data_IF_006214663732
#
_entry.id   IF_006214663732
#
_cell.length_a   1.000
_cell.length_b   1.000
_cell.length_c   1.000
_cell.angle_alpha   90.00
_cell.angle_beta   90.00
_cell.angle_gamma   90.00
#
_symmetry.space_group_name_H-M   'P 1'
#
loop_
_entity.id
_entity.type
_entity.pdbx_description
1 polymer ?
#
# COMPACT_ATOMS: atom_id res chain seq x y z
N UNK A 1 42.22 -18.47 5.76
CA UNK A 1 42.38 -17.05 6.51
C UNK A 1 41.12 -16.18 5.63
N UNK A 2 41.07 -16.22 4.12
CA UNK A 2 40.33 -15.80 3.05
C UNK A 2 38.85 -15.92 3.57
N UNK A 3 38.53 -17.02 3.41
CA UNK A 3 37.12 -17.42 3.99
C UNK A 3 36.58 -17.33 4.89
N UNK A 4 37.09 -16.99 6.43
CA UNK A 4 36.59 -16.20 7.32
C UNK A 4 35.72 -14.76 7.15
N UNK A 5 37.03 -13.93 6.72
CA UNK A 5 36.61 -12.52 6.19
C UNK A 5 35.25 -12.06 5.02
N UNK A 6 35.38 -12.96 4.32
CA UNK A 6 34.32 -12.66 3.20
C UNK A 6 32.61 -13.42 4.10
N UNK A 7 32.66 -14.23 4.86
CA UNK A 7 31.65 -14.72 5.83
C UNK A 7 31.33 -13.46 6.81
N UNK A 8 32.33 -12.69 7.25
CA UNK A 8 32.11 -11.47 8.17
C UNK A 8 31.59 -10.53 7.48
N UNK A 9 31.71 -10.30 6.30
CA UNK A 9 31.26 -9.22 5.53
C UNK A 9 30.12 -9.61 5.07
N UNK A 10 29.39 -10.64 4.73
CA UNK A 10 28.12 -10.73 4.70
C UNK A 10 27.21 -10.71 5.67
N UNK A 11 27.83 -11.66 6.93
CA UNK A 11 27.09 -11.21 8.04
C UNK A 11 26.81 -9.45 8.78
N UNK A 12 27.61 -8.76 8.44
CA UNK A 12 27.53 -7.62 8.22
C UNK A 12 26.53 -6.95 7.55
N UNK A 13 26.18 -7.09 6.01
CA UNK A 13 25.76 -6.67 5.22
C UNK A 13 23.80 -6.87 5.18
N UNK A 14 24.10 -8.38 6.30
CA UNK A 14 22.77 -8.78 6.10
C UNK A 14 21.96 -8.16 7.57
N UNK A 15 23.00 -7.43 8.34
CA UNK A 15 22.49 -7.06 9.41
C UNK A 15 22.31 -5.44 9.40
N UNK A 16 22.75 -4.85 8.62
CA UNK A 16 22.31 -3.78 7.25
C UNK A 16 21.39 -3.62 6.86
N UNK A 17 20.86 -4.82 6.35
CA UNK A 17 19.76 -4.55 5.67
C UNK A 17 18.19 -4.99 6.33
N UNK A 18 18.51 -5.60 7.48
CA UNK A 18 17.40 -6.10 8.71
C UNK A 18 16.87 -4.62 9.43
N UNK A 19 17.89 -3.97 9.71
CA UNK A 19 18.05 -2.36 10.36
C UNK A 19 16.83 -1.56 8.97
N UNK A 20 17.18 -1.36 8.09
CA UNK A 20 16.44 -0.39 6.96
C UNK A 20 15.46 -1.02 6.87
N UNK A 21 15.03 -2.28 6.24
CA UNK A 21 13.78 -2.84 6.40
C UNK A 21 12.94 -2.29 7.09
N UNK A 22 13.09 -2.28 8.71
CA UNK A 22 11.95 -1.84 9.71
C UNK A 22 11.78 -0.48 9.85
N UNK A 23 12.36 0.28 9.24
CA UNK A 23 12.22 1.60 9.07
C UNK A 23 10.69 2.02 7.61
N UNK A 24 11.09 1.17 7.14
CA UNK A 24 9.90 1.43 5.81
C UNK A 24 8.32 1.03 5.97
N UNK A 25 7.79 -0.16 6.80
CA UNK A 25 7.03 -0.37 7.56
C UNK A 25 5.77 0.94 7.17
N UNK A 26 4.41 0.33 6.91
CA UNK A 26 3.27 1.39 7.29
C UNK A 26 2.51 0.74 7.89
N UNK A 27 1.51 1.20 8.72
CA UNK A 27 0.35 0.33 9.71
C UNK A 27 -0.86 1.15 9.18
N UNK A 28 -1.76 0.57 9.53
CA UNK A 28 -3.39 1.18 9.03
C UNK A 28 -4.31 0.30 9.01
N UNK A 29 -5.54 -0.07 8.93
CA UNK A 29 -6.86 -0.93 8.93
C UNK A 29 -6.72 -1.41 7.45
N UNK A 30 -6.91 -2.59 7.26
CA UNK A 30 -7.40 -3.74 6.28
C UNK A 30 -8.58 -4.07 5.68
N UNK A 31 -9.62 -3.38 6.30
CA UNK A 31 -10.64 -3.65 6.56
C UNK A 31 -11.52 -2.21 6.32
N UNK A 32 -12.73 -2.59 5.55
CA UNK A 32 -13.97 -1.32 5.47
C UNK A 32 -15.18 -2.05 5.41
N UNK A 33 -16.24 -1.22 5.82
CA UNK A 33 -17.44 -2.21 5.43
C UNK A 33 -18.25 -2.01 4.27
N UNK A 34 -19.07 -2.68 4.17
CA UNK A 34 -19.47 -2.56 2.87
C UNK A 34 -20.31 -0.65 2.29
N UNK A 35 -20.44 -0.09 3.98
CA UNK A 35 -21.21 0.89 3.79
C UNK A 35 -20.41 2.08 3.16
N UNK A 36 -18.98 1.36 2.96
CA UNK A 36 -18.11 2.64 2.51
C UNK A 36 -17.61 3.23 3.87
N UNK A 37 -16.28 4.05 3.78
CA UNK A 37 -15.66 4.94 4.27
C UNK A 37 -14.02 5.12 4.05
N UNK A 38 -13.05 5.33 5.30
CA UNK A 38 -11.84 5.72 4.60
C UNK A 38 -10.98 5.17 5.69
N UNK A 39 -9.98 4.44 5.61
CA UNK A 39 -8.81 4.02 6.27
C UNK A 39 -7.45 5.41 6.27
N UNK A 40 -6.83 5.11 7.40
CA UNK A 40 -5.44 5.51 7.24
C UNK A 40 -4.18 4.87 7.01
N UNK A 41 -3.11 5.03 6.67
CA UNK A 41 -2.04 4.23 6.85
C UNK A 41 -0.98 5.06 6.81
N UNK A 42 -0.10 4.38 8.04
CA UNK A 42 0.79 5.71 8.14
C UNK A 42 2.04 4.86 8.76
N UNK A 43 3.64 5.68 8.44
CA UNK A 43 5.22 4.66 9.07
C UNK A 43 4.99 4.49 9.93
N UNK A 44 5.15 3.29 10.48
CA UNK A 44 5.27 3.02 11.70
C UNK A 44 6.52 3.88 12.63
N UNK A 45 7.22 4.32 12.04
CA UNK A 45 8.28 5.37 12.25
C UNK A 45 8.03 6.84 11.18
N UNK A 46 7.51 8.02 11.88
CA UNK A 46 7.59 9.13 11.34
C UNK A 46 8.85 9.96 11.31
N UNK A 47 8.90 10.40 9.97
CA UNK A 47 9.99 10.65 9.13
C UNK A 47 9.56 11.99 8.33
N UNK A 48 10.20 13.10 8.31
CA UNK A 48 10.40 14.40 7.13
C UNK A 48 10.50 13.57 5.60
N UNK A 49 11.15 12.47 5.58
CA UNK A 49 11.37 11.83 4.41
C UNK A 49 10.01 10.81 3.94
N UNK A 50 9.55 10.45 4.75
CA UNK A 50 7.79 9.37 4.48
C UNK A 50 7.15 10.52 3.76
N UNK A 51 7.36 10.86 2.90
CA UNK A 51 6.55 11.60 1.42
C UNK A 51 6.76 10.61 0.33
N UNK A 52 5.12 10.17 0.19
CA UNK A 52 5.07 9.18 -1.13
C UNK A 52 5.16 9.88 -3.06
N UNK A 53 6.19 9.15 -3.16
CA UNK A 53 7.04 10.14 -4.43
C UNK A 53 6.14 9.29 -5.41
N UNK A 54 5.66 8.56 -5.23
CA UNK A 54 4.43 8.03 -6.53
C UNK A 54 3.42 7.24 -5.43
N UNK A 55 2.50 6.96 -6.50
CA UNK A 55 1.42 5.74 -5.59
C UNK A 55 1.11 4.87 -7.33
N UNK A 56 0.92 3.18 -6.91
CA UNK A 56 0.51 2.61 -7.79
C UNK A 56 -0.94 2.09 -7.24
N UNK A 57 -1.90 1.78 -7.87
CA UNK A 57 -3.30 1.11 -7.82
C UNK A 57 -3.55 0.19 -8.02
N UNK A 58 -3.98 -0.69 -7.43
CA UNK A 58 -4.11 -1.85 -8.51
C UNK A 58 -6.11 -2.44 -7.51
N UNK A 59 -6.80 -2.32 -8.16
CA UNK A 59 -8.38 -2.53 -7.66
C UNK A 59 -8.79 -3.53 -8.03
N UNK A 60 -9.54 -4.37 -7.47
CA UNK A 60 -9.42 -5.89 -8.12
C UNK A 60 -11.18 -5.76 -7.63
N UNK A 61 -12.41 -6.29 -8.37
CA UNK A 61 -13.88 -6.72 -8.49
C UNK A 61 -13.56 -7.91 -9.07
N UNK A 62 -15.25 -7.81 -8.73
CA UNK A 62 -15.47 -9.61 -9.37
C UNK A 62 -16.28 -9.08 -10.44
N UNK A 63 -16.48 -9.51 -11.70
CA UNK A 63 -17.88 -9.54 -12.58
C UNK A 63 -19.32 -9.85 -11.64
N UNK A 64 -20.69 -9.70 -12.65
CA UNK A 64 -21.53 -10.57 -11.97
C UNK A 64 -21.40 -12.17 -12.55
N UNK A 65 -20.89 -12.89 -12.80
CA UNK A 65 -20.22 -13.81 -13.02
C UNK A 65 -19.45 -14.33 -11.98
N UNK A 66 -18.88 -13.56 -11.11
CA UNK A 66 -18.08 -14.28 -10.29
C UNK A 66 -16.62 -14.03 -10.59
N UNK A 67 -16.10 -13.61 -11.60
CA UNK A 67 -14.76 -13.71 -12.17
C UNK A 67 -14.27 -12.54 -11.82
N UNK A 68 -12.89 -12.46 -11.34
CA UNK A 68 -12.17 -11.75 -10.68
C UNK A 68 -11.55 -10.46 -12.08
N UNK A 69 -12.05 -9.56 -11.75
CA UNK A 69 -11.18 -8.34 -12.76
C UNK A 69 -10.35 -7.18 -11.93
N UNK A 70 -9.04 -6.83 -12.93
CA UNK A 70 -8.18 -6.18 -11.86
C UNK A 70 -8.16 -5.36 -13.21
N UNK A 71 -8.37 -3.82 -12.34
CA UNK A 71 -7.79 -2.74 -12.89
C UNK A 71 -6.48 -1.68 -12.23
N UNK A 72 -5.61 -1.38 -13.14
CA UNK A 72 -4.52 -0.95 -12.69
C UNK A 72 -4.20 0.30 -12.83
N UNK A 73 -3.82 1.42 -11.71
CA UNK A 73 -3.44 2.41 -12.36
C UNK A 73 -1.90 3.28 -11.51
N UNK A 74 -1.15 3.63 -12.31
CA UNK A 74 -0.02 4.03 -11.47
C UNK A 74 0.25 5.51 -11.78
N UNK A 75 0.75 6.27 -10.77
CA UNK A 75 1.06 7.65 -10.99
C UNK A 75 1.94 7.80 -10.26
N UNK A 76 2.92 9.16 -11.13
CA UNK A 76 3.98 9.22 -11.08
C UNK A 76 3.88 11.04 -10.97
N UNK A 77 3.59 11.80 -9.78
CA UNK A 77 2.66 13.07 -9.81
C UNK A 77 3.10 13.43 -8.42
N UNK A 78 3.04 14.75 -8.50
CA UNK A 78 3.29 15.84 -7.33
C UNK A 78 2.16 15.87 -6.70
N UNK A 79 0.87 15.61 -7.03
CA UNK A 79 -0.77 15.46 -6.57
C UNK A 79 -0.93 14.24 -5.72
N UNK A 80 -0.46 12.78 -6.13
CA UNK A 80 -0.58 11.91 -5.44
C UNK A 80 -2.01 11.38 -5.03
N UNK A 81 -3.09 11.51 -5.81
CA UNK A 81 -4.31 11.57 -6.05
C UNK A 81 -4.67 10.32 -7.34
N UNK A 82 -5.00 9.05 -6.57
CA UNK A 82 -5.60 8.50 -7.44
C UNK A 82 -7.25 7.87 -7.71
N UNK A 83 -8.11 8.13 -8.35
CA UNK A 83 -9.59 8.06 -8.01
C UNK A 83 -9.92 7.24 -9.14
N UNK A 84 -10.53 5.64 -8.79
CA UNK A 84 -11.44 5.64 -9.31
C UNK A 84 -13.15 5.72 -9.44
N UNK A 85 -13.61 4.44 -9.71
CA UNK A 85 -15.04 4.95 -9.73
C UNK A 85 -15.64 4.19 -8.26
N UNK A 86 -14.66 3.82 -7.56
CA UNK A 86 -15.73 3.43 -6.30
C UNK A 86 -14.39 3.39 -5.11
N UNK A 87 -13.12 4.28 -5.94
CA UNK A 87 -12.63 4.52 -4.36
C UNK A 87 -11.41 5.22 -4.60
N UNK A 88 -11.05 6.32 -3.94
CA UNK A 88 -9.91 7.24 -3.88
C UNK A 88 -8.64 6.81 -2.94
N UNK A 89 -7.47 7.25 -3.64
CA UNK A 89 -6.41 6.92 -2.66
C UNK A 89 -5.35 8.45 -2.78
N UNK A 90 -5.46 9.02 -1.52
CA UNK A 90 -4.61 10.24 -1.83
C UNK A 90 -3.34 9.72 -0.49
N UNK A 91 -2.04 10.21 -1.25
CA UNK A 91 -0.93 10.64 -0.67
C UNK A 91 -0.20 11.74 0.03
N UNK A 92 0.40 11.93 1.42
CA UNK A 92 0.33 12.95 1.74
C UNK A 92 1.76 12.67 2.71
N UNK A 93 2.40 13.73 3.53
CA UNK A 93 3.66 13.65 4.30
C UNK A 93 3.03 12.88 5.45
N UNK A 94 3.71 11.47 5.62
CA UNK A 94 3.31 10.58 6.60
C UNK A 94 2.12 9.99 7.04
N UNK A 95 1.24 9.92 5.32
CA UNK A 95 -0.37 9.24 5.70
C UNK A 95 -0.53 8.83 4.07
N UNK A 96 -1.04 7.71 3.97
CA UNK A 96 -1.53 7.37 2.84
C UNK A 96 -3.30 7.09 3.16
N UNK A 97 -4.62 8.02 2.20
CA UNK A 97 -5.86 7.69 2.73
C UNK A 97 -6.39 6.90 1.80
N UNK A 98 -7.14 6.13 1.83
CA UNK A 98 -7.78 5.13 1.35
C UNK A 98 -9.20 5.19 1.49
N UNK A 99 -10.05 5.73 0.62
CA UNK A 99 -11.70 6.16 1.10
C UNK A 99 -11.78 5.06 -0.06
N UNK A 100 -13.40 4.48 0.10
CA UNK A 100 -14.49 3.63 -0.57
C UNK A 100 -15.91 4.13 -0.55
N UNK A 101 -16.35 4.57 -1.73
CA UNK A 101 -18.09 4.29 -1.97
C UNK A 101 -18.59 3.27 -1.34
N UNK A 102 -20.05 3.15 -1.14
CA UNK A 102 -20.76 1.87 -0.34
C UNK A 102 -20.36 0.99 -1.62
N UNK A 103 -20.69 -0.32 -1.52
CA UNK A 103 -20.41 -1.61 -2.35
C UNK A 103 -21.62 -1.78 -1.95
N UNK A 104 -22.16 -1.92 -2.98
CA UNK A 104 -23.54 -2.89 -2.99
C UNK A 104 -23.55 -3.90 -4.11
N UNK A 105 -22.69 -4.80 -4.47
CA UNK A 105 -22.51 -5.50 -5.23
C UNK A 105 -22.64 -6.90 -3.85
N UNK A 106 -22.95 -8.41 -4.56
CA UNK A 106 -22.38 -9.43 -3.82
C UNK A 106 -21.00 -10.06 -3.48
N UNK A 107 -20.16 -9.47 -3.78
CA UNK A 107 -18.65 -9.81 -3.91
C UNK A 107 -17.67 -8.68 -3.14
N UNK A 108 -16.51 -9.18 -2.32
CA UNK A 108 -15.89 -8.09 -1.60
C UNK A 108 -14.97 -7.50 -2.82
N UNK A 109 -14.86 -6.66 -2.59
CA UNK A 109 -13.54 -6.01 -3.77
C UNK A 109 -12.13 -5.36 -2.24
N UNK A 110 -11.45 -4.79 -3.38
CA UNK A 110 -10.06 -4.66 -2.89
C UNK A 110 -9.08 -3.37 -3.57
N UNK A 111 -8.73 -2.96 -2.55
CA UNK A 111 -7.61 -2.01 -3.27
C UNK A 111 -5.87 -2.50 -3.10
N UNK A 112 -5.07 -2.50 -4.04
CA UNK A 112 -3.82 -3.07 -3.19
C UNK A 112 -3.19 -1.44 -3.72
N UNK A 113 -2.55 -0.52 -3.02
CA UNK A 113 -1.44 0.44 -3.17
C UNK A 113 -0.12 0.16 -2.67
N UNK A 114 0.84 0.13 -3.89
CA UNK A 114 2.14 0.66 -3.56
C UNK A 114 2.67 1.85 -3.63
N UNK A 115 3.30 1.66 -2.77
CA UNK A 115 3.88 3.49 -2.78
C UNK A 115 5.63 3.34 -2.20
N UNK A 116 6.09 4.27 -3.15
CA UNK A 116 7.32 5.06 -2.77
C UNK A 116 8.07 6.43 -2.07
N UNK A 117 8.62 6.16 -1.46
CA UNK A 117 9.27 7.30 -0.61
C UNK A 117 10.30 7.12 -0.75
N UNK A 118 11.25 8.09 -0.50
CA UNK A 118 12.62 8.55 -0.29
C UNK A 118 13.77 7.47 0.30
N UNK A 119 12.84 6.81 1.44
CA UNK A 119 13.50 5.70 1.88
C UNK A 119 13.35 4.40 1.26
N UNK A 120 11.96 4.09 0.86
CA UNK A 120 12.53 2.89 0.13
C UNK A 120 10.42 2.55 -0.23
N UNK A 121 9.82 1.23 -0.55
CA UNK A 121 8.97 0.90 -1.33
C UNK A 121 7.83 0.29 0.15
N UNK A 122 6.73 0.12 -0.46
CA UNK A 122 5.95 -0.53 0.56
C UNK A 122 4.30 -0.32 -0.24
N UNK A 123 4.46 -1.77 0.45
CA UNK A 123 2.48 -2.75 -0.40
C UNK A 123 2.10 -2.54 0.91
N UNK A 124 0.43 -2.25 0.67
CA UNK A 124 -0.85 -2.81 1.11
C UNK A 124 -1.86 -3.14 0.70
N UNK A 125 -2.85 -3.84 1.28
CA UNK A 125 -3.90 -3.86 0.58
C UNK A 125 -5.11 -3.43 1.76
N UNK A 126 -6.22 -2.82 0.96
CA UNK A 126 -7.06 -2.84 1.62
C UNK A 126 -8.78 -3.49 1.17
N UNK A 127 -9.92 -4.36 2.12
CA UNK A 127 -10.65 -5.04 1.54
C UNK A 127 -11.85 -4.50 1.86
N UNK A 128 -13.13 -4.26 0.75
CA UNK A 128 -14.23 -4.13 1.50
C UNK A 128 -14.90 -5.24 1.50
N UNK A 129 -15.98 -4.97 2.26
CA UNK A 129 -17.25 -6.47 2.66
C UNK A 129 -17.94 -6.38 1.53
N UNK A 130 -18.45 -7.45 1.12
CA UNK A 130 -19.51 -7.53 0.40
C UNK A 130 -20.94 -6.35 0.88
N UNK A 131 -21.79 -6.20 0.16
CA UNK A 131 -22.91 -5.17 0.14
C UNK A 131 -24.19 -5.92 0.35
N UNK A 132 -24.24 -7.58 0.31
CA UNK A 132 -25.34 -8.31 -0.15
C UNK A 132 -25.34 -9.30 0.81
#
# INVERSE_FOLDING_TARGET
MKKVIYLLLLALMSAACAKVDKSYSWTGEKEVSAEGGSVKWTPKVEDPHHWPEFLAVVAQVYDETGNEVIESKIFENPDLEVEGEWYKVTGKLNEVIVEFKPNTTPFPRSVTVTLKDPLGGFSFGVNQNAGI
#
